data_IF_839029204339
#
_entry.id   IF_839029204339
#
_cell.length_a   1.000
_cell.length_b   1.000
_cell.length_c   1.000
_cell.angle_alpha   90.00
_cell.angle_beta   90.00
_cell.angle_gamma   90.00
#
_symmetry.space_group_name_H-M   'P 1'
#
loop_
_entity.id
_entity.type
_entity.pdbx_description
1 polymer ?
#
# COMPACT_ATOMS: atom_id res chain seq x y z
N UNK A 1 -37.23 41.71 -2.21
CA UNK A 1 -36.47 40.98 -3.29
C UNK A 1 -35.63 40.36 -2.82
N UNK A 2 -36.03 38.96 -2.14
CA UNK A 2 -35.15 38.13 -1.41
C UNK A 2 -33.95 37.21 -2.21
N UNK A 3 -32.69 37.44 -2.11
CA UNK A 3 -31.56 36.52 -2.81
C UNK A 3 -31.56 35.47 -1.72
N UNK A 4 -31.59 34.13 -2.35
CA UNK A 4 -31.34 33.41 -1.66
C UNK A 4 -29.67 33.04 -1.55
N UNK A 5 -28.80 33.07 -0.02
CA UNK A 5 -27.67 32.77 0.11
C UNK A 5 -27.35 31.38 0.01
N UNK A 6 -26.41 31.54 -1.06
CA UNK A 6 -26.18 29.89 -2.02
C UNK A 6 -24.86 29.20 -0.82
N UNK A 7 -25.52 28.27 -0.39
CA UNK A 7 -24.53 27.56 0.94
C UNK A 7 -23.64 26.44 -0.37
N UNK A 8 -22.03 26.78 -0.87
CA UNK A 8 -21.41 26.02 -1.24
C UNK A 8 -21.34 24.74 -0.61
N UNK A 9 -21.32 23.84 -1.59
CA UNK A 9 -21.16 22.45 -0.83
C UNK A 9 -19.76 22.05 -0.47
N UNK A 10 -19.47 21.75 0.59
CA UNK A 10 -17.85 21.20 1.02
C UNK A 10 -17.60 20.33 0.03
N UNK A 11 -16.32 20.08 -0.26
CA UNK A 11 -15.73 19.17 -0.94
C UNK A 11 -15.28 18.13 0.04
N UNK A 12 -16.27 17.06 0.45
CA UNK A 12 -15.78 15.85 1.45
C UNK A 12 -15.04 15.19 -0.14
N UNK A 13 -13.21 14.97 0.42
CA UNK A 13 -12.19 14.13 -0.87
C UNK A 13 -13.04 12.98 -1.09
N UNK A 14 -12.98 13.18 -2.30
CA UNK A 14 -13.55 12.42 -3.79
C UNK A 14 -13.46 11.06 -3.57
N UNK A 15 -12.59 10.40 -2.51
CA UNK A 15 -12.39 8.71 -2.25
C UNK A 15 -13.25 8.47 -1.06
N UNK A 16 -14.40 8.00 -1.40
CA UNK A 16 -14.65 6.80 -0.84
C UNK A 16 -13.52 5.71 0.12
N UNK A 17 -13.53 5.41 1.21
CA UNK A 17 -12.22 4.76 1.69
C UNK A 17 -12.25 3.46 1.07
N UNK A 18 -11.20 3.49 0.32
CA UNK A 18 -10.70 2.57 -0.64
C UNK A 18 -10.81 1.00 0.20
N UNK A 19 -10.98 0.41 -0.04
CA UNK A 19 -10.54 -0.82 0.68
C UNK A 19 -9.08 -1.36 0.82
N UNK A 20 -8.35 -1.78 1.93
CA UNK A 20 -7.29 -2.24 1.65
C UNK A 20 -6.92 -2.45 -0.05
N UNK A 21 -5.64 -2.14 -0.78
CA UNK A 21 -5.31 -2.85 -1.66
C UNK A 21 -5.10 -4.39 -1.21
N UNK A 22 -4.90 -5.08 -2.28
CA UNK A 22 -4.57 -6.97 -2.01
C UNK A 22 -3.03 -7.56 -2.36
N UNK A 23 -2.35 -7.38 -1.50
CA UNK A 23 -0.83 -8.32 -1.64
C UNK A 23 -0.76 -9.87 -1.52
N UNK A 24 -0.21 -10.50 -2.58
CA UNK A 24 0.22 -11.83 -2.12
C UNK A 24 1.13 -12.48 -0.78
N UNK A 25 1.12 -12.63 0.03
CA UNK A 25 2.74 -13.00 0.35
C UNK A 25 3.51 -13.94 0.00
N UNK A 26 4.52 -13.45 -0.91
CA UNK A 26 5.41 -13.85 -1.98
C UNK A 26 6.49 -13.00 -2.19
N UNK A 27 7.55 -13.63 -2.67
CA UNK A 27 8.51 -12.44 -3.46
C UNK A 27 8.02 -11.87 -4.30
N UNK A 28 8.54 -10.52 -4.47
CA UNK A 28 8.11 -9.36 -5.63
C UNK A 28 9.19 -8.54 -6.16
N UNK A 29 9.06 -8.22 -6.98
CA UNK A 29 9.59 -6.43 -7.45
C UNK A 29 8.73 -5.09 -7.60
N UNK A 30 9.40 -4.33 -6.92
CA UNK A 30 8.87 -3.25 -6.54
C UNK A 30 9.74 -2.08 -7.57
N UNK A 31 8.69 -1.44 -8.14
CA UNK A 31 8.63 -0.59 -9.44
C UNK A 31 8.02 0.81 -9.06
N UNK A 32 8.65 1.81 -10.09
CA UNK A 32 8.19 2.77 -9.81
C UNK A 32 6.53 3.05 -11.11
N UNK A 33 6.15 4.33 -11.38
CA UNK A 33 5.33 4.37 -12.10
C UNK A 33 5.45 3.83 -14.04
N UNK A 34 6.57 4.51 -13.86
CA UNK A 34 7.62 3.97 -15.53
C UNK A 34 8.21 2.35 -15.60
N UNK A 35 7.52 1.77 -14.59
CA UNK A 35 8.22 0.18 -14.33
C UNK A 35 9.37 0.36 -14.33
N UNK A 36 10.51 0.97 -13.97
CA UNK A 36 11.71 0.88 -13.48
C UNK A 36 11.89 0.38 -11.72
N UNK A 37 12.79 -0.90 -11.80
CA UNK A 37 13.22 -0.97 -10.23
C UNK A 37 13.35 -0.31 -9.68
N UNK A 38 12.85 0.14 -8.45
CA UNK A 38 13.22 0.65 -7.08
C UNK A 38 13.81 0.05 -6.00
N UNK A 39 15.66 0.22 -6.40
CA UNK A 39 16.49 -0.44 -5.49
C UNK A 39 16.97 0.05 -4.36
N UNK A 40 17.54 -0.38 -3.49
CA UNK A 40 17.38 0.21 -2.17
C UNK A 40 16.44 0.86 -1.45
N UNK A 41 15.35 0.79 -2.13
CA UNK A 41 13.91 1.10 -1.00
C UNK A 41 14.22 0.60 -0.28
N UNK A 42 13.66 0.81 1.23
CA UNK A 42 13.02 0.17 2.48
C UNK A 42 11.73 0.34 2.36
N UNK A 43 11.22 -1.04 2.71
CA UNK A 43 10.03 -1.47 2.85
C UNK A 43 9.37 -1.46 4.48
N UNK A 44 8.65 -1.23 5.01
CA UNK A 44 8.75 -1.39 6.16
C UNK A 44 6.77 -1.43 6.89
N UNK A 45 6.86 -2.42 7.41
CA UNK A 45 5.79 -3.11 7.49
C UNK A 45 5.38 -2.92 8.96
N UNK A 46 4.01 -2.44 9.21
CA UNK A 46 3.25 -1.86 10.26
C UNK A 46 2.57 -2.92 10.78
N UNK A 47 1.51 -2.78 11.92
CA UNK A 47 0.47 -3.79 12.06
C UNK A 47 -0.74 -2.31 12.11
N UNK A 48 -1.59 -2.91 11.38
CA UNK A 48 -2.91 -2.17 11.14
C UNK A 48 -4.15 -2.85 12.19
N UNK A 49 -4.72 -1.24 12.97
CA UNK A 49 -5.66 -1.78 13.86
C UNK A 49 -6.76 -1.15 12.91
N UNK A 50 -8.19 -1.60 12.93
CA UNK A 50 -9.19 -1.09 12.57
C UNK A 50 -10.04 -0.43 13.20
N UNK A 51 -10.42 0.58 13.74
CA UNK A 51 -11.56 1.55 14.42
C UNK A 51 -12.97 0.47 14.52
N UNK A 52 -13.24 0.15 15.92
CA UNK A 52 -14.53 -0.97 15.79
C UNK A 52 -16.05 -0.07 15.00
N UNK A 53 -16.56 -0.57 14.23
CA UNK A 53 -17.72 -0.40 13.22
C UNK A 53 -17.36 0.83 12.40
N UNK A 54 -16.33 0.73 12.05
CA UNK A 54 -15.62 2.07 10.98
C UNK A 54 -14.31 1.58 10.01
N UNK A 55 -14.51 1.99 8.55
CA UNK A 55 -13.42 1.67 7.87
C UNK A 55 -12.06 2.68 8.17
N UNK A 56 -12.00 3.25 9.54
CA UNK A 56 -10.82 4.13 9.49
C UNK A 56 -9.65 2.81 10.19
N UNK A 57 -8.34 2.76 9.86
CA UNK A 57 -7.25 1.82 10.18
C UNK A 57 -6.42 2.63 10.92
N UNK A 58 -5.72 2.49 11.84
CA UNK A 58 -4.83 3.03 12.64
C UNK A 58 -3.50 2.78 12.35
N UNK A 59 -2.34 3.10 12.25
CA UNK A 59 -0.78 2.13 12.04
C UNK A 59 -0.20 2.22 13.30
N UNK A 60 0.52 1.37 13.90
CA UNK A 60 1.42 1.78 14.71
C UNK A 60 2.69 1.91 14.86
N UNK A 61 3.15 2.27 15.78
CA UNK A 61 4.28 3.15 15.72
C UNK A 61 5.44 2.66 14.98
N UNK A 62 5.87 1.27 15.77
CA UNK A 62 7.17 0.00 15.62
C UNK A 62 6.55 -0.77 13.92
N UNK A 63 7.46 -0.61 13.47
CA UNK A 63 7.62 -1.78 12.54
C UNK A 63 7.63 -2.96 12.85
N UNK A 64 6.79 -4.03 12.42
CA UNK A 64 7.14 -5.19 12.94
C UNK A 64 8.08 -6.17 11.72
N UNK A 65 8.65 -5.69 10.57
CA UNK A 65 9.68 -5.78 9.71
C UNK A 65 10.06 -4.83 9.06
N UNK A 66 11.17 -4.95 8.58
CA UNK A 66 11.86 -4.13 7.54
C UNK A 66 12.39 -5.00 6.67
N UNK A 67 12.47 -4.59 5.20
CA UNK A 67 13.06 -5.08 4.09
C UNK A 67 13.64 -3.89 3.33
N UNK A 68 15.03 -4.31 2.68
CA UNK A 68 15.28 -3.91 1.79
C UNK A 68 15.20 -4.31 0.88
N UNK A 69 14.90 -3.50 -0.59
CA UNK A 69 14.88 -4.30 -1.82
C UNK A 69 16.63 -4.24 -2.74
N UNK A 70 16.65 -5.21 -3.22
CA UNK A 70 18.07 -4.86 -4.47
C UNK A 70 18.41 -4.79 -5.35
N UNK A 71 19.28 -4.46 -5.83
CA UNK A 71 19.51 -3.92 -7.37
C UNK A 71 18.81 -4.20 -8.13
N UNK A 72 17.55 -5.23 -8.54
CA UNK A 72 16.94 -5.48 -9.35
C UNK A 72 15.42 -5.42 -8.89
N UNK A 73 15.45 -4.25 -7.33
CA UNK A 73 13.98 -3.87 -6.61
C UNK A 73 13.45 -5.15 -6.10
N UNK A 74 14.06 -6.40 -6.07
CA UNK A 74 13.74 -7.45 -5.45
C UNK A 74 13.35 -7.27 -4.09
N UNK A 75 12.16 -8.07 -3.46
CA UNK A 75 11.94 -8.16 -1.93
C UNK A 75 11.22 -9.54 -1.70
N UNK A 76 11.47 -9.95 -0.06
CA UNK A 76 10.60 -11.14 -0.01
C UNK A 76 9.30 -10.71 1.44
N UNK A 77 8.07 -11.10 1.04
CA UNK A 77 7.43 -11.10 2.40
C UNK A 77 6.58 -12.01 2.30
N UNK A 78 7.33 -13.43 1.69
CA UNK A 78 6.47 -14.79 1.77
C UNK A 78 5.96 -14.92 2.90
N UNK A 79 7.28 -14.76 4.44
CA UNK A 79 6.99 -15.10 5.58
C UNK A 79 6.27 -14.28 6.52
N UNK A 80 5.32 -13.10 6.17
CA UNK A 80 4.28 -12.51 6.41
C UNK A 80 3.21 -12.82 6.35
N UNK A 81 2.29 -13.34 7.90
CA UNK A 81 1.48 -13.58 8.06
C UNK A 81 0.52 -12.54 7.58
N UNK A 82 -0.96 -13.48 6.92
CA UNK A 82 -2.04 -12.76 6.62
C UNK A 82 -2.19 -11.92 7.11
N UNK A 83 -3.02 -10.73 6.42
CA UNK A 83 -3.44 -9.58 7.57
C UNK A 83 -3.41 -8.50 7.30
N UNK A 84 -4.18 -7.60 7.72
CA UNK A 84 -3.89 -5.67 6.74
C UNK A 84 -2.76 -4.96 7.85
N UNK A 85 -2.05 -4.55 7.13
CA UNK A 85 -1.18 -3.88 7.04
C UNK A 85 -0.89 -2.29 6.54
N UNK A 86 -0.03 -1.72 7.20
CA UNK A 86 0.57 -0.12 6.95
C UNK A 86 1.86 -0.70 6.38
N UNK A 87 2.21 -0.30 4.67
CA UNK A 87 3.42 -0.26 4.23
C UNK A 87 4.25 1.08 4.29
N UNK A 88 4.71 1.21 4.84
CA UNK A 88 6.04 2.25 4.29
C UNK A 88 6.76 2.02 3.31
N UNK A 89 6.93 2.36 2.61
CA UNK A 89 7.77 2.44 1.19
C UNK A 89 8.83 3.57 1.02
N UNK A 90 10.10 4.06 1.49
CA UNK A 90 10.94 4.49 1.25
C UNK A 90 11.63 4.59 0.50
N UNK A 91 12.21 5.58 -0.23
CA UNK A 91 13.14 5.78 -1.93
C UNK A 91 13.34 7.09 -1.72
N UNK A 92 15.03 7.31 -1.61
CA UNK A 92 15.63 8.40 -1.27
C UNK A 92 15.01 9.11 -0.02
N UNK A 93 14.72 10.26 -0.76
CA UNK A 93 13.78 11.27 0.29
C UNK A 93 12.30 11.05 0.53
N UNK A 94 11.57 10.50 -0.55
CA UNK A 94 10.33 10.07 -0.58
C UNK A 94 9.82 8.97 0.20
N UNK A 95 8.88 9.04 0.94
CA UNK A 95 8.19 8.45 1.51
C UNK A 95 6.62 7.97 1.36
N UNK A 96 6.30 6.64 0.97
CA UNK A 96 4.99 6.41 0.73
C UNK A 96 4.35 5.51 2.26
N UNK A 97 2.87 5.57 2.52
CA UNK A 97 2.16 5.05 3.35
C UNK A 97 1.35 4.06 2.65
N UNK A 98 1.36 2.77 2.42
CA UNK A 98 0.03 1.83 1.40
C UNK A 98 -0.82 1.19 2.88
N UNK A 99 -2.09 1.50 2.91
CA UNK A 99 -2.76 0.07 3.14
C UNK A 99 -3.23 -0.93 2.60
N UNK A 100 -2.72 -2.36 3.00
CA UNK A 100 -2.94 -3.30 2.27
C UNK A 100 -3.07 -4.94 2.93
N UNK A 101 -4.13 -5.59 2.60
CA UNK A 101 -4.05 -6.36 3.34
C UNK A 101 -3.14 -7.48 2.30
N UNK A 102 -2.08 -8.50 3.26
CA UNK A 102 -1.26 -9.39 2.80
C UNK A 102 -2.02 -10.38 2.66
N UNK A 103 -2.40 -11.22 1.42
CA UNK A 103 -3.07 -12.89 1.37
C UNK A 103 -2.60 -13.97 1.67
N UNK A 104 -2.79 -15.00 2.53
CA UNK A 104 -1.92 -16.22 2.32
C UNK A 104 -1.39 -16.75 0.48
N UNK A 105 -0.46 -16.90 0.12
CA UNK A 105 0.39 -17.16 -0.42
C UNK A 105 -0.29 -19.04 -1.23
N UNK A 106 -1.17 -18.56 -2.38
CA UNK A 106 -2.15 -19.29 -2.78
C UNK A 106 -0.88 -20.94 -3.36
N UNK A 107 -1.77 -21.55 -3.31
CA UNK A 107 -0.65 -23.25 -3.14
C UNK A 107 -0.22 -23.93 -4.71
N UNK A 108 -0.91 -22.81 -6.03
CA UNK A 108 -1.02 -22.73 -6.69
C UNK A 108 0.17 -20.92 -7.81
N UNK A 109 0.38 -20.27 -6.61
CA UNK A 109 1.22 -19.42 -7.20
C UNK A 109 2.45 -19.68 -6.96
N UNK A 110 3.23 -19.89 -7.97
CA UNK A 110 4.53 -19.99 -8.42
C UNK A 110 4.91 -18.48 -8.71
N UNK A 111 4.07 -17.75 -8.54
CA UNK A 111 4.30 -16.30 -8.76
C UNK A 111 4.87 -15.22 -7.84
N UNK A 112 6.55 -14.56 -8.72
CA UNK A 112 6.33 -14.05 -7.94
C UNK A 112 5.57 -12.55 -8.46
N UNK A 113 5.58 -11.21 -7.44
CA UNK A 113 4.51 -10.49 -7.67
C UNK A 113 5.38 -8.75 -8.00
N UNK A 114 4.84 -8.24 -8.93
CA UNK A 114 5.04 -7.09 -9.12
C UNK A 114 4.60 -6.01 -8.53
N UNK A 115 5.08 -5.26 -7.71
CA UNK A 115 4.17 -3.85 -7.15
C UNK A 115 4.54 -2.15 -7.65
N UNK A 116 3.78 -2.16 -8.43
CA UNK A 116 3.96 -0.88 -9.32
C UNK A 116 3.30 0.64 -7.93
N UNK A 117 4.39 1.48 -7.90
CA UNK A 117 3.93 2.67 -7.41
C UNK A 117 3.72 3.27 -7.87
N UNK A 118 1.81 4.12 -7.82
CA UNK A 118 1.44 4.99 -8.74
C UNK A 118 0.96 6.35 -7.53
N UNK A 119 0.97 7.54 -8.63
CA UNK A 119 1.23 8.83 -8.13
C UNK A 119 -0.42 9.42 -8.09
N UNK A 120 -1.12 8.23 -7.38
CA UNK A 120 -3.11 8.77 -7.57
C UNK A 120 -3.06 8.61 -5.87
N UNK A 121 -4.12 9.30 -5.65
CA UNK A 121 -4.32 9.74 -4.16
C UNK A 121 -5.24 8.25 -3.43
N UNK A 122 -6.12 7.84 -4.23
CA UNK A 122 -6.98 6.56 -3.40
C UNK A 122 -6.58 5.27 -4.21
N UNK A 123 -5.52 5.24 -5.33
CA UNK A 123 -4.82 3.80 -5.41
C UNK A 123 -3.21 4.20 -5.54
N UNK A 124 -2.79 4.46 -4.44
CA UNK A 124 -1.15 4.46 -3.94
C UNK A 124 -0.68 3.57 -5.11
N UNK A 125 -0.93 2.02 -5.24
CA UNK A 125 0.04 1.23 -5.85
C UNK A 125 -1.18 -0.17 -6.43
N UNK A 126 -0.39 -0.81 -7.31
CA UNK A 126 -0.94 -2.06 -8.18
C UNK A 126 -0.31 -3.13 -7.87
N UNK A 127 -1.16 -4.21 -8.01
CA UNK A 127 -0.41 -5.48 -8.10
C UNK A 127 -0.23 -6.15 -9.01
N UNK A 128 0.74 -6.73 -9.63
CA UNK A 128 0.20 -7.78 -10.86
C UNK A 128 0.70 -9.11 -10.33
N UNK A 129 0.77 -10.18 -11.24
CA UNK A 129 1.81 -11.71 -11.06
C UNK A 129 2.64 -11.51 -12.38
N UNK A 130 3.68 -11.65 -11.88
CA UNK A 130 4.93 -11.73 -12.97
C UNK A 130 4.89 -13.03 -13.99
#
# INVERSE_FOLDING_TARGET
MLIPLSAAPFAVASCVPAPPGEIVAARGVLVNMANQPLASAQIRIFAATQRPGTQIWRKMDKPLISVSTDSKGAFDLSTITPGTYFLEIKTGKVKRILLATITPRSKDAAQEIKIRLLNVECKGFEVSAN
#
